data_IF_133836807600
#
_entry.id   IF_133836807600
#
_cell.length_a   1.000
_cell.length_b   1.000
_cell.length_c   1.000
_cell.angle_alpha   90.00
_cell.angle_beta   90.00
_cell.angle_gamma   90.00
#
_symmetry.space_group_name_H-M   'P 1'
#
loop_
_entity.id
_entity.type
_entity.pdbx_description
1 polymer ?
#
# COMPACT_ATOMS: atom_id res chain seq x y z
N UNK A 1 -14.18 -13.97 12.67
CA UNK A 1 -13.06 -13.87 13.65
C UNK A 1 -12.23 -12.81 14.18
N UNK A 2 -12.25 -12.21 15.32
CA UNK A 2 -11.45 -10.78 15.22
C UNK A 2 -9.88 -11.23 14.75
N UNK A 3 -9.59 -10.69 14.18
CA UNK A 3 -7.69 -10.63 14.34
C UNK A 3 -7.59 -9.78 15.33
N UNK A 4 -6.41 -10.45 15.57
CA UNK A 4 -5.48 -9.80 16.68
C UNK A 4 -4.60 -8.70 16.21
N UNK A 5 -4.39 -7.52 16.52
CA UNK A 5 -3.80 -6.80 15.91
C UNK A 5 -2.09 -6.02 16.73
N UNK A 6 -0.94 -7.40 16.40
CA UNK A 6 0.02 -6.73 17.29
C UNK A 6 0.23 -6.02 17.71
N UNK A 7 0.40 -5.45 19.52
CA UNK A 7 0.73 -4.39 20.22
C UNK A 7 1.93 -3.30 19.30
N UNK A 8 2.95 -4.16 19.14
CA UNK A 8 4.27 -3.47 18.30
C UNK A 8 4.06 -2.81 17.27
N UNK A 9 2.59 -3.37 16.59
CA UNK A 9 2.17 -2.31 15.51
C UNK A 9 1.20 -1.78 15.49
N UNK A 10 0.28 -1.31 17.07
CA UNK A 10 -0.26 -0.57 17.07
C UNK A 10 0.76 0.85 17.89
N UNK A 11 1.23 0.22 18.38
CA UNK A 11 2.41 1.55 19.31
C UNK A 11 3.24 2.10 18.22
N UNK A 12 3.49 1.90 16.47
CA UNK A 12 4.26 2.67 15.49
C UNK A 12 2.92 3.83 15.21
N UNK A 13 3.82 4.86 15.04
CA UNK A 13 3.36 6.19 14.28
C UNK A 13 3.75 6.13 12.90
N UNK A 14 2.46 6.75 12.40
CA UNK A 14 2.31 6.76 10.91
C UNK A 14 2.30 5.28 10.07
N UNK A 15 1.25 4.32 11.12
CA UNK A 15 1.62 2.68 10.94
C UNK A 15 0.60 2.18 9.58
N UNK A 16 0.10 3.26 8.92
CA UNK A 16 -1.08 2.98 8.10
C UNK A 16 -0.48 1.76 7.17
N UNK A 17 0.87 1.93 6.62
CA UNK A 17 1.31 1.31 5.49
C UNK A 17 1.51 -0.05 5.96
N UNK A 18 2.52 -0.07 7.39
CA UNK A 18 2.77 -1.44 7.53
C UNK A 18 1.58 -1.96 7.88
N UNK A 19 0.14 -1.63 8.57
CA UNK A 19 -0.43 -2.55 9.19
C UNK A 19 -1.66 -3.05 7.55
N UNK A 20 -1.40 -1.91 6.31
CA UNK A 20 -2.08 -2.76 5.12
C UNK A 20 -0.90 -3.79 4.68
N UNK A 21 0.00 -3.80 4.65
CA UNK A 21 0.88 -5.24 4.22
C UNK A 21 0.79 -6.21 5.47
N UNK A 22 0.58 -5.91 6.46
CA UNK A 22 0.50 -6.98 7.69
C UNK A 22 -1.05 -7.32 7.65
N UNK A 23 -2.47 -6.89 7.29
CA UNK A 23 -3.43 -7.49 6.87
C UNK A 23 -3.75 -8.24 5.79
N UNK A 24 -2.90 -7.85 4.51
CA UNK A 24 -2.17 -8.86 3.45
C UNK A 24 -1.56 -10.20 3.90
N UNK A 25 -0.32 -10.45 4.60
CA UNK A 25 0.06 -11.11 5.19
C UNK A 25 -0.90 -12.20 6.06
N UNK A 26 -1.62 -11.84 7.28
CA UNK A 26 -3.02 -12.07 8.02
C UNK A 26 -3.88 -13.17 6.98
N UNK A 27 -4.61 -12.16 5.96
CA UNK A 27 -5.42 -13.04 4.85
C UNK A 27 -4.87 -14.17 4.15
N UNK A 28 -3.41 -14.21 4.14
CA UNK A 28 -3.13 -15.24 3.44
C UNK A 28 -2.29 -16.11 4.29
N UNK A 29 -2.48 -16.21 5.85
CA UNK A 29 -1.99 -17.26 6.98
C UNK A 29 -0.34 -17.26 6.85
N UNK A 30 0.17 -15.85 6.86
CA UNK A 30 1.75 -15.42 6.68
C UNK A 30 1.91 -14.97 7.86
N UNK A 31 2.75 -15.74 8.47
CA UNK A 31 3.61 -14.91 9.75
C UNK A 31 4.73 -14.16 9.83
N UNK A 32 4.98 -12.74 9.82
CA UNK A 32 5.43 -12.54 9.67
C UNK A 32 6.18 -11.52 10.87
N UNK A 33 7.31 -11.19 11.31
CA UNK A 33 7.43 -10.07 12.57
C UNK A 33 7.08 -8.71 11.99
N UNK A 34 6.61 -7.92 12.76
CA UNK A 34 6.78 -6.47 12.49
C UNK A 34 8.11 -5.86 12.42
N UNK A 35 8.84 -5.92 13.24
CA UNK A 35 10.33 -5.85 12.93
C UNK A 35 11.04 -5.99 11.59
N UNK A 36 10.30 -6.77 11.02
CA UNK A 36 11.02 -7.60 9.37
C UNK A 36 9.89 -6.73 8.38
N UNK A 37 8.66 -5.98 8.39
CA UNK A 37 8.17 -5.23 8.10
C UNK A 37 8.63 -3.80 7.50
N UNK A 38 9.17 -3.51 9.05
CA UNK A 38 9.86 -2.65 9.64
C UNK A 38 10.53 -2.03 8.83
N UNK A 39 11.82 -3.11 8.45
CA UNK A 39 13.44 -3.43 7.76
C UNK A 39 12.92 -3.12 6.12
N UNK A 40 12.13 -3.96 5.88
CA UNK A 40 12.12 -4.46 4.46
C UNK A 40 11.04 -3.35 3.51
N UNK A 41 10.14 -2.23 4.36
CA UNK A 41 9.57 -1.13 3.95
C UNK A 41 10.16 0.16 4.34
N UNK A 42 11.32 -0.24 4.64
CA UNK A 42 11.81 1.17 4.85
C UNK A 42 10.87 2.31 5.90
N UNK A 43 10.17 1.56 6.72
CA UNK A 43 9.77 2.67 7.58
C UNK A 43 10.68 3.33 8.52
N UNK A 44 10.26 4.82 8.75
CA UNK A 44 10.56 5.53 9.58
C UNK A 44 9.63 6.11 10.73
N UNK A 45 10.20 6.31 12.10
CA UNK A 45 9.37 6.74 12.76
C UNK A 45 8.89 7.90 13.10
N UNK A 46 9.53 8.82 11.85
CA UNK A 46 9.29 10.17 11.75
C UNK A 46 7.89 10.40 10.74
N UNK A 47 8.11 9.77 9.80
CA UNK A 47 7.40 9.77 8.42
C UNK A 47 6.73 8.83 7.73
N UNK A 48 6.96 7.38 8.62
CA UNK A 48 5.86 6.17 8.12
C UNK A 48 7.09 5.35 7.38
N UNK A 49 5.88 4.98 6.03
CA UNK A 49 6.63 4.62 4.82
C UNK A 49 5.94 5.06 3.91
N UNK A 50 7.32 5.60 3.01
CA UNK A 50 6.86 5.69 1.47
C UNK A 50 6.39 5.13 0.67
N UNK A 51 5.07 4.92 0.14
CA UNK A 51 4.63 4.01 -0.89
C UNK A 51 5.39 3.73 -2.06
N UNK A 52 6.45 3.70 -2.59
CA UNK A 52 7.49 3.31 -3.09
C UNK A 52 8.24 2.21 -2.16
N UNK A 53 8.39 2.10 -0.79
CA UNK A 53 9.46 1.72 0.21
C UNK A 53 8.00 0.38 0.44
N UNK A 54 6.70 0.45 0.63
CA UNK A 54 5.45 -0.59 0.51
C UNK A 54 5.77 -1.42 -0.59
N UNK A 55 5.82 -0.93 -1.44
CA UNK A 55 5.74 -1.61 -2.59
C UNK A 55 7.00 -2.61 -2.82
N UNK A 56 8.35 -1.93 -2.62
CA UNK A 56 9.75 -2.51 -2.68
C UNK A 56 9.74 -3.64 -1.21
N UNK A 57 9.18 -3.59 -0.38
CA UNK A 57 9.01 -4.44 0.93
C UNK A 57 8.13 -5.75 0.24
N UNK A 58 6.83 -5.43 -0.38
CA UNK A 58 5.96 -6.34 -1.13
C UNK A 58 6.77 -7.34 -1.90
N UNK A 59 7.63 -7.01 -2.57
CA UNK A 59 8.26 -7.82 -3.60
C UNK A 59 9.50 -8.51 -3.19
N UNK A 60 10.11 -8.25 -1.97
CA UNK A 60 11.06 -8.17 -1.35
C UNK A 60 10.50 -10.15 -0.29
N UNK A 61 9.56 -9.98 -0.35
CA UNK A 61 8.37 -11.22 0.46
C UNK A 61 7.87 -12.14 -0.56
N UNK A 62 8.34 -11.63 -1.96
CA UNK A 62 8.13 -12.45 -3.14
C UNK A 62 6.61 -12.23 -4.37
N UNK A 63 5.32 -11.34 -3.19
CA UNK A 63 5.04 -10.74 -4.22
C UNK A 63 4.89 -10.58 -5.90
N UNK A 64 4.12 -10.37 -6.54
CA UNK A 64 3.85 -9.59 -7.44
C UNK A 64 3.20 -8.49 -8.00
N UNK A 65 4.21 -6.99 -7.79
CA UNK A 65 3.52 -5.85 -7.31
C UNK A 65 4.26 -4.99 -8.74
N UNK A 66 2.96 -4.18 -8.73
CA UNK A 66 3.03 -3.40 -9.42
C UNK A 66 2.48 -1.92 -9.22
N UNK A 67 3.53 -1.06 -9.28
CA UNK A 67 3.25 0.45 -8.17
C UNK A 67 2.80 1.77 -9.48
N UNK A 68 1.98 2.14 -9.18
CA UNK A 68 1.19 3.25 -10.28
C UNK A 68 1.26 4.72 -9.53
N UNK A 69 2.01 5.69 -10.22
CA UNK A 69 2.01 7.14 -9.78
C UNK A 69 2.70 8.28 -10.91
N UNK A 70 1.69 9.66 -10.34
CA UNK A 70 2.34 10.15 -10.87
C UNK A 70 3.85 10.79 -11.16
N UNK A 71 4.32 11.79 -11.78
CA UNK A 71 5.65 12.16 -11.02
C UNK A 71 5.53 12.98 -10.42
N UNK A 72 6.69 12.95 -9.51
CA UNK A 72 7.07 13.64 -8.31
C UNK A 72 8.24 14.27 -8.21
N UNK A 73 8.23 15.31 -8.25
CA UNK A 73 9.73 16.58 -8.59
C UNK A 73 10.12 16.80 -7.62
N UNK A 74 9.71 16.35 -6.53
CA UNK A 74 9.88 16.57 -4.62
C UNK A 74 10.55 15.46 -4.15
N UNK A 75 11.05 14.18 -4.49
CA UNK A 75 11.33 13.21 -4.07
C UNK A 75 12.13 13.44 -2.55
N UNK A 76 11.73 12.61 -2.06
CA UNK A 76 12.33 12.39 -0.39
C UNK A 76 14.13 11.94 -0.81
N UNK A 77 15.35 11.88 -0.26
CA UNK A 77 16.14 10.79 -0.07
C UNK A 77 15.80 9.77 0.23
N UNK A 78 14.85 9.07 1.33
CA UNK A 78 14.55 7.97 1.34
C UNK A 78 13.66 7.42 0.26
N UNK A 79 13.11 8.15 -0.21
CA UNK A 79 12.52 7.88 -1.91
C UNK A 79 12.98 7.48 -3.03
N UNK A 80 14.08 8.21 -3.21
CA UNK A 80 15.60 8.26 -4.50
C UNK A 80 16.03 6.34 -3.78
N UNK A 81 16.19 6.28 -2.46
CA UNK A 81 16.78 4.89 -2.42
C UNK A 81 15.68 4.21 -2.64
N UNK A 82 14.49 4.16 -1.95
CA UNK A 82 13.47 2.98 -2.37
C UNK A 82 13.62 2.79 -3.99
N UNK A 83 13.23 4.02 -5.01
CA UNK A 83 13.63 3.92 -6.21
C UNK A 83 14.70 2.90 -7.15
N UNK A 84 15.61 3.20 -6.31
CA UNK A 84 16.68 2.54 -6.98
C UNK A 84 16.49 1.06 -6.95
N UNK A 85 16.31 0.80 -5.49
CA UNK A 85 16.03 -0.86 -5.37
C UNK A 85 14.85 -0.91 -5.83
N UNK A 86 14.03 -0.62 -6.04
CA UNK A 86 13.09 -0.86 -7.10
C UNK A 86 12.95 -1.90 -8.07
N UNK A 87 14.30 -0.84 -8.79
CA UNK A 87 15.02 -1.04 -10.19
C UNK A 87 15.72 -2.13 -10.14
N UNK A 88 16.70 -2.35 -9.17
CA UNK A 88 17.02 -3.73 -8.93
C UNK A 88 16.22 -4.66 -9.18
N UNK A 89 15.46 -4.38 -8.37
CA UNK A 89 14.16 -5.28 -8.01
C UNK A 89 13.64 -5.84 -9.05
N UNK A 90 13.42 -5.01 -10.27
CA UNK A 90 12.38 -4.95 -11.86
C UNK A 90 11.45 -5.00 -11.51
N UNK A 91 10.97 -4.16 -10.25
CA UNK A 91 9.48 -3.72 -10.44
C UNK A 91 9.01 -2.71 -11.12
N UNK A 92 7.88 -2.94 -11.34
CA UNK A 92 7.51 -2.10 -12.52
C UNK A 92 6.76 -0.63 -12.07
N UNK A 93 7.34 0.51 -12.52
CA UNK A 93 6.60 1.71 -11.82
C UNK A 93 6.25 2.07 -13.40
N UNK A 94 4.62 2.66 -12.97
CA UNK A 94 3.96 2.88 -14.31
C UNK A 94 2.98 3.92 -13.99
N UNK A 95 2.58 4.50 -14.83
CA UNK A 95 1.84 5.62 -14.78
C UNK A 95 0.84 5.74 -14.00
N UNK A 96 0.16 6.37 -13.20
CA UNK A 96 -0.93 6.75 -12.27
C UNK A 96 -2.47 6.09 -12.97
N UNK A 97 -3.24 5.16 -12.26
CA UNK A 97 -4.42 5.00 -12.58
C UNK A 97 -5.83 5.65 -12.10
N UNK A 98 -6.51 5.62 -12.80
CA UNK A 98 -7.75 5.94 -12.76
C UNK A 98 -9.05 5.05 -11.09
N UNK A 99 -9.78 5.48 -10.75
CA UNK A 99 -10.73 5.02 -10.12
C UNK A 99 -11.04 3.15 -10.17
N UNK A 100 -11.45 3.74 -12.14
CA UNK A 100 -11.99 2.54 -12.42
C UNK A 100 -11.58 1.70 -13.04
N UNK A 101 -9.86 2.12 -12.75
CA UNK A 101 -8.97 0.70 -12.84
C UNK A 101 -8.69 0.39 -11.77
N UNK A 102 -8.52 1.18 -10.55
CA UNK A 102 -8.77 0.40 -9.09
C UNK A 102 -9.48 -0.70 -8.87
N UNK A 103 -10.55 -0.28 -9.30
CA UNK A 103 -12.35 -1.08 -8.55
C UNK A 103 -11.91 -2.49 -9.91
N UNK A 104 -11.33 -2.62 -11.21
CA UNK A 104 -11.07 -3.45 -11.94
C UNK A 104 -10.20 -4.25 -11.48
N UNK A 105 -8.58 -4.05 -10.85
CA UNK A 105 -7.90 -4.69 -10.22
C UNK A 105 -8.74 -5.32 -9.22
N UNK A 106 -9.24 -4.99 -8.42
CA UNK A 106 -10.37 -4.97 -6.87
C UNK A 106 -11.08 -5.88 -7.57
N UNK A 107 -11.74 -6.17 -7.82
CA UNK A 107 -12.58 -7.11 -8.61
C UNK A 107 -12.15 -8.59 -9.18
N UNK A 108 -10.33 -8.43 -9.98
CA UNK A 108 -9.93 -9.42 -10.05
C UNK A 108 -8.86 -9.89 -9.25
N UNK A 109 -9.76 -9.99 -7.90
CA UNK A 109 -9.04 -10.56 -6.57
C UNK A 109 -7.89 -10.08 -6.47
N UNK A 110 -7.31 -8.92 -7.11
CA UNK A 110 -5.89 -8.08 -6.10
C UNK A 110 -5.96 -7.58 -4.98
N UNK A 111 -5.17 -7.73 -4.34
CA UNK A 111 -5.18 -6.49 -3.37
C UNK A 111 -4.71 -5.23 -3.80
N UNK A 112 -5.29 -4.57 -3.25
CA UNK A 112 -5.07 -3.13 -3.73
C UNK A 112 -4.34 -2.29 -2.29
N UNK A 113 -3.14 -1.34 -2.46
CA UNK A 113 -2.87 -0.65 -1.39
C UNK A 113 -2.99 0.82 -1.94
N UNK A 114 -3.85 2.14 -1.39
CA UNK A 114 -3.94 3.28 -2.06
C UNK A 114 -3.38 4.11 -1.12
N UNK A 115 -2.72 5.40 -1.54
CA UNK A 115 -2.42 6.39 -0.69
C UNK A 115 -3.45 7.85 -1.25
N UNK A 116 -3.37 8.28 0.25
CA UNK A 116 -4.21 9.80 -0.16
C UNK A 116 -4.16 10.78 0.58
N UNK A 117 -4.48 11.87 1.05
CA UNK A 117 -4.44 12.99 1.54
C UNK A 117 -5.77 12.44 2.50
N UNK A 118 -5.63 12.70 4.04
CA UNK A 118 -6.70 12.83 4.79
C UNK A 118 -7.29 14.21 4.76
N UNK A 119 -8.31 15.24 6.12
CA UNK A 119 -8.74 16.23 5.64
C UNK A 119 -7.28 16.77 6.62
N UNK A 120 -6.38 16.11 7.44
CA UNK A 120 -5.64 16.98 7.91
C UNK A 120 -4.41 17.52 7.20
N UNK A 121 -4.45 16.79 5.84
CA UNK A 121 -3.11 17.35 4.95
C UNK A 121 -2.03 16.17 5.29
N UNK A 122 -2.33 15.18 6.20
CA UNK A 122 -1.46 14.14 5.96
C UNK A 122 -1.96 12.73 5.57
N UNK A 123 -0.84 12.32 4.64
CA UNK A 123 -0.96 11.71 3.70
C UNK A 123 -1.22 9.49 4.52
N UNK A 124 -2.64 9.13 3.53
CA UNK A 124 -2.43 7.73 4.40
C UNK A 124 -2.24 6.51 3.32
N UNK A 125 -2.33 5.51 4.32
CA UNK A 125 -1.86 4.38 3.04
C UNK A 125 -3.28 3.62 3.80
N UNK A 126 -4.17 2.85 2.76
CA UNK A 126 -5.12 2.05 2.99
C UNK A 126 -5.12 0.54 2.49
N UNK A 127 -5.46 -0.64 2.80
CA UNK A 127 -5.66 -1.23 1.72
C UNK A 127 -7.23 -1.68 1.28
N UNK A 128 -7.67 -1.77 0.20
CA UNK A 128 -8.82 -1.64 -0.03
C UNK A 128 -9.68 -2.87 0.50
N UNK A 129 -10.82 -2.90 1.29
CA UNK A 129 -11.87 -3.69 1.51
C UNK A 129 -12.58 -3.99 0.62
N UNK A 130 -13.46 -2.98 0.00
CA UNK A 130 -14.31 -3.55 -0.74
C UNK A 130 -13.91 -1.62 -1.84
N UNK A 131 -15.20 -2.11 -2.98
CA UNK A 131 -15.12 -0.66 -3.98
C UNK A 131 -16.09 -0.84 -5.00
N UNK A 132 -16.57 0.20 -5.32
CA UNK A 132 -18.05 -0.21 -6.53
C UNK A 132 -17.65 1.30 -7.42
N UNK A 133 -18.73 1.71 -8.05
CA UNK A 133 -19.12 2.97 -8.66
C UNK A 133 -19.39 4.10 -8.03
N UNK A 134 -19.53 3.83 -7.00
CA UNK A 134 -20.18 5.17 -5.81
C UNK A 134 -19.00 5.59 -4.94
N UNK A 135 -18.75 4.19 -4.13
CA UNK A 135 -18.04 4.44 -2.95
C UNK A 135 -16.87 3.57 -3.13
N UNK A 136 -15.85 3.33 -1.73
CA UNK A 136 -14.65 2.83 -1.33
C UNK A 136 -14.24 2.69 -0.06
N UNK A 137 -14.37 1.34 0.56
CA UNK A 137 -14.17 1.44 2.10
C UNK A 137 -12.45 0.65 2.01
N UNK A 138 -11.85 0.93 3.42
CA UNK A 138 -11.07 0.36 3.66
C UNK A 138 -10.88 -0.58 4.86
N UNK A 139 -10.09 -1.72 4.87
CA UNK A 139 -9.82 -2.19 6.17
C UNK A 139 -9.44 -1.19 7.48
N UNK A 140 -8.88 -0.40 7.32
CA UNK A 140 -8.74 0.32 8.76
C UNK A 140 -9.50 1.72 9.18
N UNK A 141 -10.72 1.38 8.29
CA UNK A 141 -12.05 2.59 8.65
C UNK A 141 -13.24 2.27 8.08
N UNK A 142 -14.21 2.13 9.52
CA UNK A 142 -15.59 1.53 9.30
C UNK A 142 -16.45 2.33 8.04
N UNK A 143 -16.29 3.63 7.70
CA UNK A 143 -17.28 4.81 7.11
C UNK A 143 -16.41 4.44 5.53
N UNK A 144 -18.01 3.67 4.87
CA UNK A 144 -17.25 4.63 3.39
C UNK A 144 -17.11 5.66 2.55
N UNK A 145 -15.86 5.99 1.90
CA UNK A 145 -15.59 6.85 1.22
C UNK A 145 -16.37 7.18 -0.20
N UNK A 146 -16.74 8.48 -0.46
CA UNK A 146 -17.59 8.62 -1.52
C UNK A 146 -15.96 8.57 -2.63
N UNK A 147 -16.49 7.78 -4.07
CA UNK A 147 -15.48 7.79 -4.84
C UNK A 147 -15.29 9.07 -5.22
N UNK A 148 -16.00 10.37 -5.25
CA UNK A 148 -15.70 11.50 -5.61
C UNK A 148 -14.36 12.48 -4.81
N UNK A 149 -14.65 12.22 -3.55
CA UNK A 149 -13.99 12.54 -2.65
C UNK A 149 -12.83 12.16 -2.30
N UNK A 150 -12.71 10.41 -2.28
CA UNK A 150 -11.53 9.89 -2.53
C UNK A 150 -10.64 10.23 -4.01
N UNK A 151 -11.09 10.47 -5.00
CA UNK A 151 -9.87 11.05 -5.99
C UNK A 151 -9.54 12.27 -5.91
N UNK A 152 -10.37 13.45 -5.28
CA UNK A 152 -10.32 14.50 -5.19
C UNK A 152 -8.79 14.39 -3.57
N UNK A 153 -9.18 13.40 -2.90
CA UNK A 153 -7.37 13.42 -2.12
C UNK A 153 -6.70 12.78 -2.44
N UNK A 154 -6.77 11.83 -3.68
CA UNK A 154 -6.06 11.16 -4.23
C UNK A 154 -4.72 12.09 -5.14
N UNK A 155 -5.43 13.56 -5.38
CA UNK A 155 -5.00 14.25 -6.69
C UNK A 155 -4.18 15.57 -5.51
N UNK A 156 -4.12 15.91 -3.77
CA UNK A 156 -3.77 16.30 -3.76
C UNK A 156 -2.10 15.99 -3.71
N UNK A 157 -1.44 17.96 -3.48
CA UNK A 157 -0.36 17.86 -3.58
C UNK A 157 0.89 16.81 -2.61
N UNK A 158 1.48 16.18 -3.27
CA UNK A 158 2.51 15.23 -2.84
C UNK A 158 1.99 13.36 -2.76
N UNK A 159 1.12 13.46 -3.15
CA UNK A 159 0.28 12.27 -3.07
C UNK A 159 0.32 11.46 -4.49
N UNK A 160 0.24 12.46 -5.43
CA UNK A 160 0.88 11.45 -6.26
C UNK A 160 -0.28 9.89 -7.20
N UNK A 161 -0.97 10.43 -6.74
CA UNK A 161 -2.04 9.36 -6.74
C UNK A 161 -1.70 7.96 -7.23
N UNK A 162 -0.78 7.28 -5.99
CA UNK A 162 0.17 6.72 -6.05
C UNK A 162 -0.74 5.01 -5.38
N UNK A 163 -0.57 4.31 -5.83
CA UNK A 163 -1.69 2.67 -5.84
C UNK A 163 -0.40 1.79 -5.92
N UNK A 164 -0.33 0.79 -5.28
CA UNK A 164 0.19 -0.91 -5.35
C UNK A 164 -0.93 -1.95 -5.27
N UNK A 165 -0.61 -2.44 -6.34
CA UNK A 165 -1.75 -3.33 -6.77
C UNK A 165 -0.86 -4.81 -6.83
N UNK A 166 -1.32 -5.62 -6.23
CA UNK A 166 -0.40 -7.07 -5.45
C UNK A 166 -1.14 -8.08 -6.22
N UNK A 167 -0.48 -8.65 -7.25
CA UNK A 167 -1.10 -10.28 -7.37
C UNK A 167 -0.55 -11.42 -6.73
N UNK A 168 -1.87 -12.03 -5.64
CA UNK A 168 -1.37 -12.75 -5.09
C UNK A 168 -1.28 -14.41 -5.93
N UNK A 169 -1.42 -14.65 -6.66
CA UNK A 169 -1.74 -15.76 -7.91
C UNK A 169 -0.38 -16.32 -7.87
N UNK A 170 0.80 -15.63 -7.85
CA UNK A 170 2.03 -15.61 -8.22
C UNK A 170 2.94 -16.79 -6.81
N UNK A 171 2.20 -15.46 -5.65
CA UNK A 171 2.82 -16.12 -4.33
C UNK A 171 2.75 -17.11 -3.69
N UNK A 172 1.37 -17.40 -4.13
CA UNK A 172 1.21 -19.17 -3.77
C UNK A 172 2.26 -20.42 -4.05
N UNK A 173 3.10 -20.03 -5.39
CA UNK A 173 3.70 -20.64 -5.86
C UNK A 173 4.94 -20.59 -4.93
N UNK A 174 5.57 -19.69 -3.83
CA UNK A 174 6.76 -19.73 -3.25
C UNK A 174 6.28 -20.26 -2.23
N UNK A 175 5.06 -19.95 -1.69
CA UNK A 175 4.59 -20.08 -0.22
C UNK A 175 4.48 -21.93 0.11
N UNK A 176 4.68 -22.20 -1.11
CA UNK A 176 5.05 -24.18 -0.92
C UNK A 176 6.48 -24.55 -0.76
N UNK A 177 7.36 -24.07 -0.94
CA UNK A 177 9.09 -24.12 -1.10
C UNK A 177 9.58 -23.80 0.60
#
# INVERSE_FOLDING_TARGET
MAVNIPESLMNLEANGGIYAIWMILQHLGIDAEIEQLIDVCAYDATFGTTTIGLAVGLKKFGFNVHFYTDEDPDLQEQEKLSYAEAEQLKLPVLAAINYQQIQQAFEQNKFVIVYYDTLDGIGNHSLVYSIDEQEICFFDSFDAMPASVFEQQRKAEGICRQVIIIDNANFETHAEH
#
